data_IF_758070436133
#
_entry.id   IF_758070436133
#
_cell.length_a   1.000
_cell.length_b   1.000
_cell.length_c   1.000
_cell.angle_alpha   90.00
_cell.angle_beta   90.00
_cell.angle_gamma   90.00
#
_symmetry.space_group_name_H-M   'P 1'
#
loop_
_entity.id
_entity.type
_entity.pdbx_description
1 polymer ?
#
# COMPACT_ATOMS: atom_id res chain seq x y z
N UNK A 1 -49.29 46.08 21.63
CA UNK A 1 -48.73 45.11 20.71
C UNK A 1 -47.66 45.11 22.39
N UNK A 2 -47.68 44.19 23.17
CA UNK A 2 -47.32 44.23 24.72
C UNK A 2 -45.97 44.16 24.79
N UNK A 3 -45.00 44.99 24.55
CA UNK A 3 -43.36 44.74 24.76
C UNK A 3 -42.69 43.73 26.24
N UNK A 4 -43.35 43.61 27.38
CA UNK A 4 -43.25 42.90 27.99
C UNK A 4 -43.44 41.37 27.37
N UNK A 5 -44.80 40.80 26.94
CA UNK A 5 -44.53 39.83 26.62
C UNK A 5 -44.15 39.27 25.50
N UNK A 6 -43.38 39.75 24.47
CA UNK A 6 -42.20 39.24 23.75
C UNK A 6 -40.74 39.65 24.90
N UNK A 7 -40.78 40.39 25.57
CA UNK A 7 -39.61 39.99 26.11
C UNK A 7 -39.52 38.36 27.37
N UNK A 8 -40.30 38.51 27.73
CA UNK A 8 -40.86 37.09 29.03
C UNK A 8 -40.73 35.99 27.29
N UNK A 9 -41.04 35.87 26.31
CA UNK A 9 -41.08 35.18 25.78
C UNK A 9 -39.73 35.07 24.95
N UNK A 10 -39.24 36.06 24.62
CA UNK A 10 -37.64 35.84 24.16
C UNK A 10 -36.80 35.19 25.49
N UNK A 11 -36.97 35.68 26.45
CA UNK A 11 -36.29 34.59 27.78
C UNK A 11 -36.63 33.69 28.15
N UNK A 12 -37.81 33.44 27.83
CA UNK A 12 -38.16 31.59 27.84
C UNK A 12 -37.67 30.92 26.94
N UNK A 13 -37.35 31.27 25.42
CA UNK A 13 -37.05 30.70 24.10
C UNK A 13 -35.20 30.71 24.24
N UNK A 14 -34.91 31.34 24.74
CA UNK A 14 -33.24 31.47 24.58
C UNK A 14 -32.59 30.42 25.23
N UNK A 15 -32.83 29.87 26.38
CA UNK A 15 -32.42 28.74 26.97
C UNK A 15 -32.66 27.03 25.90
N UNK A 16 -33.82 27.03 25.54
CA UNK A 16 -34.45 26.08 24.78
C UNK A 16 -33.24 26.14 23.04
N UNK A 17 -33.37 27.34 22.56
CA UNK A 17 -32.40 27.89 21.22
C UNK A 17 -31.01 27.08 21.45
N UNK A 18 -30.66 27.60 23.04
CA UNK A 18 -29.10 27.10 23.52
C UNK A 18 -28.83 25.81 23.66
N UNK A 19 -30.27 25.13 23.97
CA UNK A 19 -29.83 23.72 24.39
C UNK A 19 -29.89 23.08 22.99
N UNK A 20 -30.61 23.43 22.06
CA UNK A 20 -31.03 22.86 20.49
C UNK A 20 -29.33 22.85 19.98
N UNK A 21 -29.49 24.02 19.88
CA UNK A 21 -27.51 24.32 18.96
C UNK A 21 -26.51 23.62 19.82
N UNK A 22 -26.62 23.54 21.10
CA UNK A 22 -25.57 22.80 21.93
C UNK A 22 -25.49 21.52 21.31
N UNK A 23 -26.97 20.46 21.47
CA UNK A 23 -27.44 19.63 20.43
C UNK A 23 -27.46 19.32 19.10
N UNK A 24 -27.17 20.39 18.40
CA UNK A 24 -26.62 20.22 17.43
C UNK A 24 -24.88 20.57 16.89
N UNK A 25 -24.21 21.09 17.34
CA UNK A 25 -22.61 20.56 17.47
C UNK A 25 -22.43 19.49 18.02
N UNK A 26 -23.00 18.84 18.94
CA UNK A 26 -22.32 17.67 19.55
C UNK A 26 -22.91 16.71 18.63
N UNK A 27 -23.90 16.17 17.97
CA UNK A 27 -24.44 15.43 16.58
C UNK A 27 -22.99 15.93 15.67
N UNK A 28 -23.11 17.20 15.06
CA UNK A 28 -21.67 17.33 14.34
C UNK A 28 -20.61 16.86 14.44
N UNK A 29 -20.05 16.87 15.79
CA UNK A 29 -18.64 16.49 16.68
C UNK A 29 -19.04 15.18 16.30
N UNK A 30 -19.97 14.53 16.85
CA UNK A 30 -19.86 13.13 16.61
C UNK A 30 -19.98 12.36 15.18
N UNK A 31 -20.18 12.96 14.05
CA UNK A 31 -20.46 12.61 12.93
C UNK A 31 -18.89 13.34 11.82
N UNK A 32 -18.51 14.14 12.50
CA UNK A 32 -16.45 14.22 12.51
C UNK A 32 -15.93 12.93 12.57
N UNK A 33 -15.99 12.89 14.00
CA UNK A 33 -15.63 11.96 14.75
C UNK A 33 -15.71 10.05 14.02
N UNK A 34 -16.76 10.11 13.58
CA UNK A 34 -16.89 8.77 13.47
C UNK A 34 -16.55 8.89 11.41
N UNK A 35 -16.53 10.08 10.82
CA UNK A 35 -15.99 9.77 9.45
C UNK A 35 -14.08 10.19 9.69
N UNK A 36 -13.82 10.46 10.59
CA UNK A 36 -12.20 10.41 11.28
C UNK A 36 -11.86 9.19 11.24
N UNK A 37 -12.67 8.16 12.56
CA UNK A 37 -12.53 6.71 12.65
C UNK A 37 -12.61 5.64 11.39
N UNK A 38 -13.41 6.03 10.61
CA UNK A 38 -13.88 5.28 9.32
C UNK A 38 -12.22 5.01 8.24
N UNK A 39 -11.59 6.59 8.64
CA UNK A 39 -10.53 6.78 7.04
C UNK A 39 -9.65 6.46 8.16
N UNK A 40 -9.33 6.48 9.72
CA UNK A 40 -8.07 5.82 9.95
C UNK A 40 -8.12 4.23 9.91
N UNK A 41 -9.39 3.56 10.22
CA UNK A 41 -9.44 2.13 9.48
C UNK A 41 -9.50 1.62 8.63
N UNK A 42 -9.99 2.40 7.21
CA UNK A 42 -9.59 2.15 6.17
C UNK A 42 -8.11 2.42 5.84
N UNK A 43 -7.39 3.49 6.17
CA UNK A 43 -6.28 4.02 6.02
C UNK A 43 -5.32 2.37 6.66
N UNK A 44 -5.33 1.96 7.53
CA UNK A 44 -4.97 1.04 8.89
C UNK A 44 -4.89 0.10 7.44
N UNK A 45 -6.24 -0.59 7.18
CA UNK A 45 -6.07 -1.66 6.45
C UNK A 45 -5.48 -1.66 5.15
N UNK A 46 -5.66 -0.54 4.21
CA UNK A 46 -4.75 -0.20 2.97
C UNK A 46 -3.21 -0.29 3.15
N UNK A 47 -2.80 0.10 4.39
CA UNK A 47 -1.51 -0.31 5.15
C UNK A 47 -1.25 -1.45 5.08
N UNK A 48 -1.78 -2.44 5.56
CA UNK A 48 -1.29 -3.88 5.74
C UNK A 48 -1.57 -4.38 4.34
N UNK A 49 -2.78 -4.18 3.81
CA UNK A 49 -2.56 -4.84 2.50
C UNK A 49 -1.36 -4.44 1.83
N UNK A 50 -1.26 -3.32 1.97
CA UNK A 50 -0.08 -2.50 0.88
C UNK A 50 1.40 -3.65 1.24
N UNK A 51 1.53 -3.29 2.77
CA UNK A 51 2.66 -4.40 3.59
C UNK A 51 2.77 -5.68 3.00
N UNK A 52 1.73 -6.27 3.23
CA UNK A 52 1.71 -8.03 2.68
C UNK A 52 1.53 -7.98 1.39
N UNK A 53 1.42 -7.31 0.41
CA UNK A 53 1.84 -7.45 -0.46
C UNK A 53 2.99 -6.71 -1.10
N UNK A 54 3.47 -5.94 -0.73
CA UNK A 54 4.91 -5.99 -0.32
C UNK A 54 5.91 -7.23 -0.19
N UNK A 55 5.95 -8.23 1.33
CA UNK A 55 6.15 -8.68 2.00
C UNK A 55 6.45 -9.69 0.72
N UNK A 56 4.96 -9.94 0.20
CA UNK A 56 4.81 -11.52 -1.22
C UNK A 56 5.74 -11.22 -1.75
N UNK A 57 5.97 -9.65 -2.71
CA UNK A 57 6.48 -9.25 -3.51
C UNK A 57 8.15 -9.55 -3.50
N UNK A 58 8.66 -9.63 -2.08
CA UNK A 58 9.95 -9.39 -1.73
C UNK A 58 10.37 -11.32 -1.47
N UNK A 59 9.58 -12.23 -0.78
CA UNK A 59 9.41 -13.51 -0.58
C UNK A 59 9.62 -14.25 -2.11
N UNK A 60 8.89 -13.66 -3.23
CA UNK A 60 9.25 -14.40 -4.58
C UNK A 60 10.32 -14.17 -5.41
N UNK A 61 11.28 -12.55 -4.74
CA UNK A 61 12.01 -11.97 -5.82
C UNK A 61 13.15 -13.10 -4.50
N UNK A 62 13.01 -13.50 -3.32
CA UNK A 62 14.49 -14.20 -2.41
C UNK A 62 13.89 -15.60 -3.34
N UNK A 63 13.02 -16.07 -3.61
CA UNK A 63 12.88 -17.48 -4.05
C UNK A 63 13.61 -17.40 -5.69
N UNK A 64 13.29 -16.65 -6.42
CA UNK A 64 13.96 -16.62 -7.84
C UNK A 64 15.57 -16.37 -7.37
N UNK A 65 15.92 -15.35 -6.85
CA UNK A 65 17.63 -15.62 -6.48
C UNK A 65 17.98 -17.02 -5.88
N UNK A 66 16.96 -17.27 -4.90
CA UNK A 66 17.45 -18.96 -4.70
C UNK A 66 17.49 -19.79 -5.73
N UNK A 67 16.66 -19.94 -6.43
CA UNK A 67 16.25 -20.91 -7.41
C UNK A 67 17.82 -20.53 -8.77
N UNK A 68 18.27 -19.02 -8.65
CA UNK A 68 19.21 -19.11 -9.57
C UNK A 68 20.87 -19.32 -9.14
N UNK A 69 21.08 -19.35 -7.71
CA UNK A 69 22.11 -19.87 -7.33
C UNK A 69 22.11 -21.22 -7.34
N UNK A 70 20.70 -22.21 -7.17
CA UNK A 70 21.04 -23.47 -7.78
C UNK A 70 21.17 -23.54 -9.14
N UNK A 71 21.02 -23.15 -9.86
CA UNK A 71 20.71 -23.09 -11.43
C UNK A 71 22.01 -22.97 -11.78
N UNK A 72 22.93 -22.15 -10.86
CA UNK A 72 24.71 -22.01 -11.73
C UNK A 72 25.52 -23.25 -11.08
N UNK A 73 25.06 -23.95 -10.64
CA UNK A 73 25.60 -25.20 -10.06
C UNK A 73 25.05 -26.70 -10.80
N UNK A 74 23.94 -26.49 -11.20
CA UNK A 74 23.24 -27.36 -12.23
C UNK A 74 23.66 -28.24 -13.16
N UNK A 75 23.42 -29.47 -13.37
CA UNK A 75 23.62 -29.67 -14.75
C UNK A 75 22.60 -30.95 -15.20
N UNK A 76 22.85 -31.00 -16.66
CA UNK A 76 22.30 -31.99 -16.97
C UNK A 76 20.51 -31.71 -16.71
N UNK A 77 19.53 -32.84 -16.49
CA UNK A 77 18.42 -33.32 -16.40
C UNK A 77 17.51 -31.79 -15.11
N UNK A 78 18.51 -31.37 -14.27
CA UNK A 78 18.65 -30.33 -12.95
C UNK A 78 18.24 -29.12 -13.72
N UNK A 79 18.92 -28.72 -14.72
CA UNK A 79 18.96 -27.31 -15.48
C UNK A 79 17.37 -27.00 -15.92
N UNK A 80 16.65 -28.29 -16.22
CA UNK A 80 15.30 -28.09 -16.87
C UNK A 80 14.30 -27.70 -15.69
N UNK A 81 14.69 -28.61 -15.24
CA UNK A 81 13.94 -28.44 -13.29
C UNK A 81 13.43 -27.32 -13.10
N UNK A 82 14.99 -27.08 -12.83
CA UNK A 82 14.68 -25.51 -11.84
C UNK A 82 14.56 -24.64 -12.97
N UNK A 83 14.64 -24.37 -14.18
CA UNK A 83 14.36 -23.32 -15.41
C UNK A 83 12.19 -23.64 -15.29
N UNK A 84 11.57 -24.52 -15.06
CA UNK A 84 10.25 -25.19 -15.15
C UNK A 84 9.89 -24.42 -13.93
N UNK A 85 10.45 -24.44 -12.89
CA UNK A 85 10.37 -23.49 -11.19
C UNK A 85 10.54 -22.67 -11.15
N UNK A 86 11.61 -21.81 -11.81
CA UNK A 86 11.44 -20.82 -11.68
C UNK A 86 10.31 -19.60 -13.14
N UNK A 87 10.20 -20.54 -13.83
CA UNK A 87 8.94 -19.97 -14.80
C UNK A 87 7.64 -20.05 -14.35
N UNK A 88 7.43 -20.91 -13.06
CA UNK A 88 6.38 -20.93 -12.31
C UNK A 88 6.31 -20.00 -10.91
N UNK A 89 7.64 -19.74 -11.26
CA UNK A 89 7.32 -18.15 -9.66
C UNK A 89 7.52 -16.97 -10.66
N UNK A 90 7.96 -16.76 -11.54
CA UNK A 90 7.67 -15.84 -12.49
C UNK A 90 6.07 -14.99 -12.71
N UNK A 91 5.46 -16.02 -13.21
CA UNK A 91 4.14 -16.33 -13.34
C UNK A 91 3.60 -15.81 -11.97
N UNK A 92 3.74 -15.83 -10.72
CA UNK A 92 3.58 -15.54 -9.43
C UNK A 92 4.24 -14.30 -8.81
N UNK A 93 5.47 -13.96 -9.50
CA UNK A 93 6.04 -12.32 -8.93
C UNK A 93 5.02 -11.67 -10.23
N UNK A 94 4.74 -11.80 -11.54
CA UNK A 94 4.05 -10.85 -12.20
C UNK A 94 2.67 -10.32 -11.45
N UNK A 95 1.92 -11.56 -10.66
CA UNK A 95 0.73 -11.53 -10.60
C UNK A 95 1.05 -10.26 -9.05
N UNK A 96 2.24 -10.74 -8.48
CA UNK A 96 2.25 -9.88 -6.92
C UNK A 96 2.49 -8.60 -7.41
N UNK A 97 3.75 -8.22 -8.55
CA UNK A 97 3.79 -6.86 -9.02
C UNK A 97 2.48 -6.15 -9.34
N UNK A 98 1.34 -7.20 -10.36
CA UNK A 98 0.62 -6.20 -10.51
C UNK A 98 -0.56 -5.86 -9.44
N UNK A 99 -0.41 -6.86 -8.03
CA UNK A 99 -1.42 -6.93 -6.94
C UNK A 99 -0.81 -5.11 -6.17
N UNK A 100 0.71 -5.16 -6.23
CA UNK A 100 1.47 -4.33 -5.41
C UNK A 100 1.08 -2.82 -5.95
N UNK A 101 1.05 -2.36 -7.41
CA UNK A 101 1.20 -1.58 -8.32
C UNK A 101 -0.94 -1.16 -8.01
N UNK A 102 -1.62 -2.06 -8.10
CA UNK A 102 -3.23 -1.93 -7.68
C UNK A 102 -3.39 -0.92 -6.38
N UNK A 103 -2.88 -2.07 -5.14
CA UNK A 103 -2.80 -1.85 -4.11
C UNK A 103 -2.53 -0.05 -4.10
N UNK A 104 -1.31 0.48 -4.81
CA UNK A 104 -1.00 1.92 -4.19
C UNK A 104 -1.65 2.50 -5.24
N UNK A 105 -2.28 2.62 -6.55
CA UNK A 105 -3.41 2.89 -7.35
C UNK A 105 -4.22 3.71 -7.19
N UNK A 106 -5.26 3.33 -6.18
CA UNK A 106 -6.40 3.26 -5.18
C UNK A 106 -6.12 4.55 -4.83
N UNK A 107 -4.94 5.20 -4.27
CA UNK A 107 -4.55 6.32 -3.50
C UNK A 107 -3.78 7.26 -4.10
N UNK A 108 -4.70 8.21 -5.26
CA UNK A 108 -4.35 9.49 -5.72
C UNK A 108 -3.08 10.49 -5.37
N UNK A 109 -2.87 10.85 -3.64
CA UNK A 109 -2.29 11.75 -2.99
C UNK A 109 -0.86 11.19 -2.97
N UNK A 110 -0.82 9.65 -3.34
CA UNK A 110 0.87 9.01 -3.04
C UNK A 110 1.73 9.80 -4.62
N UNK A 111 2.31 10.55 -4.29
CA UNK A 111 3.40 10.62 -5.44
C UNK A 111 4.30 9.64 -5.58
N UNK A 112 4.56 8.51 -4.91
CA UNK A 112 5.67 7.80 -4.97
C UNK A 112 5.21 6.73 -6.00
N UNK A 113 4.07 6.55 -6.53
CA UNK A 113 3.55 5.83 -7.40
C UNK A 113 4.11 5.55 -8.54
N UNK A 114 4.61 6.24 -8.93
CA UNK A 114 5.55 6.10 -10.49
C UNK A 114 7.04 5.48 -10.47
N UNK A 115 7.87 6.01 -8.91
CA UNK A 115 8.71 5.59 -8.55
C UNK A 115 9.16 3.72 -8.48
N UNK A 116 7.71 3.80 -7.29
CA UNK A 116 7.48 2.49 -6.98
C UNK A 116 6.86 1.35 -8.56
N UNK A 117 6.98 1.68 -9.67
CA UNK A 117 6.56 1.29 -10.56
C UNK A 117 7.65 1.02 -11.28
N UNK A 118 8.43 1.95 -11.94
CA UNK A 118 9.98 2.00 -12.11
C UNK A 118 10.92 1.23 -11.21
N UNK A 119 10.62 1.19 -10.04
CA UNK A 119 11.48 0.08 -9.24
C UNK A 119 11.26 -1.26 -9.76
N UNK A 120 10.10 -1.56 -9.88
CA UNK A 120 9.32 -2.89 -10.16
C UNK A 120 9.73 -3.43 -11.12
N UNK A 121 9.56 -2.49 -11.91
CA UNK A 121 10.17 -3.34 -13.41
C UNK A 121 11.85 -2.83 -13.45
N UNK A 122 12.19 -2.82 -13.01
CA UNK A 122 13.61 -2.55 -12.95
C UNK A 122 14.11 -3.84 -12.55
N UNK A 123 13.39 -4.15 -10.80
CA UNK A 123 13.70 -5.64 -10.68
C UNK A 123 13.43 -6.53 -11.68
N UNK A 124 11.99 -6.44 -12.07
CA UNK A 124 11.36 -7.80 -13.06
C UNK A 124 12.37 -7.55 -14.46
N UNK A 125 13.07 -6.14 -15.20
CA UNK A 125 14.38 -7.03 -16.65
C UNK A 125 15.73 -7.50 -15.43
N UNK A 126 15.74 -6.98 -14.32
CA UNK A 126 17.00 -7.17 -13.96
C UNK A 126 16.65 -9.09 -13.71
N UNK A 127 15.83 -9.73 -13.01
CA UNK A 127 15.53 -11.11 -13.04
C UNK A 127 14.75 -11.99 -14.27
N UNK A 128 14.48 -11.22 -15.50
CA UNK A 128 14.50 -11.60 -16.45
C UNK A 128 15.59 -11.80 -17.43
N UNK A 129 16.53 -10.91 -17.30
CA UNK A 129 18.14 -10.71 -17.60
C UNK A 129 19.07 -12.02 -17.27
N UNK A 130 18.54 -12.17 -16.08
CA UNK A 130 19.05 -13.20 -15.51
C UNK A 130 18.64 -14.78 -16.45
N UNK A 131 17.56 -15.15 -16.05
CA UNK A 131 17.03 -16.35 -16.86
C UNK A 131 17.60 -16.44 -18.11
N UNK A 132 17.63 -15.23 -19.21
CA UNK A 132 18.07 -15.07 -20.39
C UNK A 132 19.61 -15.74 -20.43
N UNK A 133 20.62 -15.11 -19.53
CA UNK A 133 21.65 -15.33 -19.91
C UNK A 133 22.08 -16.17 -18.88
N UNK A 134 21.46 -16.99 -17.85
CA UNK A 134 21.70 -18.02 -16.97
C UNK A 134 23.09 -17.79 -15.96
N UNK A 135 23.16 -16.21 -15.74
CA UNK A 135 24.13 -15.85 -15.16
C UNK A 135 23.68 -14.53 -14.89
N UNK A 136 24.30 -14.15 -13.35
CA UNK A 136 23.11 -12.73 -12.68
C UNK A 136 24.13 -12.37 -11.73
N UNK A 137 24.21 -10.66 -11.83
CA UNK A 137 25.28 -9.92 -10.36
C UNK A 137 23.51 -10.19 -9.56
N UNK A 138 24.37 -11.03 -8.07
CA UNK A 138 23.05 -10.66 -7.08
C UNK A 138 23.60 -9.45 -6.53
N UNK A 139 24.33 -8.67 -6.81
CA UNK A 139 24.53 -7.23 -5.90
C UNK A 139 24.04 -6.18 -7.05
N UNK A 140 23.68 -6.34 -7.81
CA UNK A 140 22.76 -5.47 -8.91
C UNK A 140 21.43 -5.43 -8.09
N UNK A 141 21.26 -6.47 -7.88
CA UNK A 141 19.65 -7.24 -7.51
C UNK A 141 19.41 -6.58 -5.98
N UNK A 142 20.59 -6.43 -5.11
CA UNK A 142 20.26 -6.13 -3.51
C UNK A 142 20.40 -4.98 -4.04
N UNK A 143 20.90 -3.92 -4.71
CA UNK A 143 21.07 -2.30 -4.75
C UNK A 143 19.59 -2.20 -5.11
N UNK A 144 18.97 -3.21 -6.62
CA UNK A 144 17.73 -2.52 -6.73
C UNK A 144 16.69 -2.86 -5.51
N UNK A 145 16.54 -3.82 -4.63
CA UNK A 145 15.60 -4.51 -3.60
C UNK A 145 15.66 -3.15 -2.58
N UNK A 146 16.99 -2.61 -1.89
CA UNK A 146 16.87 -1.77 -0.97
C UNK A 146 16.22 -0.31 -2.12
N UNK A 147 16.99 0.01 -3.04
CA UNK A 147 16.21 0.99 -3.82
C UNK A 147 14.26 1.17 -3.49
N UNK A 148 14.10 -0.22 -3.87
CA UNK A 148 12.47 -0.95 -3.84
C UNK A 148 12.00 -0.07 -2.63
N UNK A 149 12.46 -0.71 -1.60
CA UNK A 149 12.06 -0.87 -0.39
C UNK A 149 12.52 0.43 0.51
N UNK A 150 13.66 1.22 0.13
CA UNK A 150 13.09 2.54 0.33
C UNK A 150 11.94 3.48 0.33
N UNK A 151 11.20 3.53 -1.44
CA UNK A 151 10.33 3.46 -2.47
C UNK A 151 8.90 2.89 -1.38
N UNK A 152 8.99 1.60 -0.73
CA UNK A 152 7.78 0.86 -0.29
C UNK A 152 7.67 1.30 0.97
N UNK A 153 8.98 2.00 1.78
CA UNK A 153 9.06 2.55 3.23
C UNK A 153 8.49 4.01 2.85
N UNK A 154 8.07 5.11 2.10
CA UNK A 154 7.83 6.04 2.15
C UNK A 154 6.19 6.04 1.64
N UNK A 155 5.69 5.32 0.96
CA UNK A 155 4.15 4.97 0.28
C UNK A 155 4.14 4.38 1.72
N UNK A 156 4.29 3.34 2.30
CA UNK A 156 3.63 2.69 3.85
C UNK A 156 3.36 3.40 4.78
N UNK A 157 4.42 4.44 4.96
CA UNK A 157 4.19 5.99 6.12
C UNK A 157 3.33 6.88 5.53
N UNK A 158 3.00 7.28 4.04
CA UNK A 158 1.90 8.20 3.84
C UNK A 158 0.79 7.34 3.65
N UNK A 159 0.37 6.16 3.76
CA UNK A 159 -0.75 5.38 3.32
C UNK A 159 -1.31 5.52 4.81
N UNK A 160 -0.52 5.36 5.85
CA UNK A 160 -1.27 5.59 7.50
C UNK A 160 -1.14 7.21 7.87
N UNK A 161 -1.05 7.72 7.08
CA UNK A 161 -1.53 9.96 7.65
C UNK A 161 -3.10 10.12 7.03
#
# INVERSE_FOLDING_TARGET
MNIEALQQSVAFLSPLLVFFIGIGLLKQTELIKQSTMRSSSFATKWSDEFFDSYKRYLLLIEEIMNYFFHLQSAQGQQVDEIVNELNKLFVQYSRAELHLTLVVATFPEIDERQELKEATRRLAGQLSSMINSRNGNFDEIKVSIASFSKIAKLIHSKLLQ
#
